data_IF_113676240509
#
_entry.id   IF_113676240509
#
_cell.length_a   1.000
_cell.length_b   1.000
_cell.length_c   1.000
_cell.angle_alpha   90.00
_cell.angle_beta   90.00
_cell.angle_gamma   90.00
#
_symmetry.space_group_name_H-M   'P 1'
#
loop_
_entity.id
_entity.type
_entity.pdbx_description
1 polymer ?
#
# COMPACT_ATOMS: atom_id res chain seq x y z
N UNK A 1 -5.29 0.70 12.10
CA UNK A 1 -4.11 -0.46 11.45
C UNK A 1 -3.17 -0.37 10.60
N UNK A 2 -1.98 0.05 11.17
CA UNK A 2 -0.25 -0.03 10.51
C UNK A 2 -0.15 -0.63 10.15
N UNK A 3 0.58 -0.46 8.88
CA UNK A 3 1.20 -1.82 8.31
C UNK A 3 2.61 -1.66 7.74
N UNK A 4 3.76 -2.11 8.69
CA UNK A 4 4.95 -1.62 8.51
C UNK A 4 5.55 -2.06 7.37
N UNK A 5 6.31 -2.00 6.33
CA UNK A 5 6.80 -2.90 5.10
C UNK A 5 8.24 -2.46 5.48
N UNK A 6 8.86 -3.72 6.18
CA UNK A 6 10.24 -3.50 6.17
C UNK A 6 10.83 -4.24 5.13
N UNK A 7 11.90 -3.43 4.53
CA UNK A 7 13.00 -3.77 3.41
C UNK A 7 11.91 -3.68 2.24
N UNK A 8 10.70 -3.52 1.90
CA UNK A 8 9.73 -3.42 0.80
C UNK A 8 10.33 -2.34 -0.26
N UNK A 9 10.99 -1.68 -0.08
CA UNK A 9 11.72 -0.49 -0.63
C UNK A 9 13.26 -0.23 -0.69
N UNK A 10 14.32 -1.49 -0.36
CA UNK A 10 15.25 -1.58 0.02
C UNK A 10 16.01 -1.78 -1.67
N UNK A 11 16.47 -0.58 -1.96
CA UNK A 11 17.17 -1.07 -3.38
C UNK A 11 18.36 -1.97 -3.33
N UNK A 12 18.83 -2.43 -2.41
CA UNK A 12 19.81 -3.17 -2.49
C UNK A 12 19.80 -4.69 -2.61
N UNK A 13 18.78 -5.32 -1.71
CA UNK A 13 18.10 -5.97 -2.11
C UNK A 13 17.77 -6.96 -3.15
N UNK A 14 17.45 -8.33 -3.43
CA UNK A 14 17.15 -8.76 -5.16
C UNK A 14 15.83 -8.72 -4.90
N UNK A 15 15.19 -8.47 -6.31
CA UNK A 15 13.96 -8.80 -6.46
C UNK A 15 13.01 -9.97 -5.70
N UNK A 16 13.90 -11.16 -5.70
CA UNK A 16 13.28 -12.50 -5.11
C UNK A 16 13.21 -12.26 -3.54
N UNK A 17 13.98 -11.43 -2.95
CA UNK A 17 14.03 -11.17 -1.45
C UNK A 17 12.82 -10.48 -0.91
N UNK A 18 12.18 -9.77 -2.18
CA UNK A 18 11.48 -8.87 -1.67
C UNK A 18 9.96 -9.66 -1.90
N UNK A 19 9.94 -10.24 -2.91
CA UNK A 19 8.73 -11.23 -3.26
C UNK A 19 7.66 -11.51 -2.16
N UNK A 20 8.48 -12.13 -1.34
CA UNK A 20 7.38 -12.16 0.49
C UNK A 20 6.86 -11.06 1.27
N UNK A 21 7.81 -10.15 1.10
CA UNK A 21 6.97 -8.98 1.42
C UNK A 21 6.06 -7.95 0.67
N UNK A 22 6.23 -8.11 -0.51
CA UNK A 22 4.99 -7.75 -1.62
C UNK A 22 4.18 -8.38 -0.97
N UNK A 23 4.26 -9.87 -1.20
CA UNK A 23 2.65 -10.10 -1.37
C UNK A 23 2.13 -10.18 0.62
N UNK A 24 2.65 -10.30 1.25
CA UNK A 24 2.36 -9.88 2.46
C UNK A 24 1.53 -8.57 2.54
N UNK A 25 2.57 -7.17 2.30
CA UNK A 25 1.97 -5.70 1.83
C UNK A 25 0.36 -6.14 1.53
N UNK A 26 0.40 -6.78 0.44
CA UNK A 26 -0.71 -6.74 -0.58
C UNK A 26 -1.87 -7.44 0.36
N UNK A 27 -1.90 -8.43 0.88
CA UNK A 27 -2.56 -9.43 1.53
C UNK A 27 -2.89 -8.40 2.78
N UNK A 28 -2.43 -8.18 3.49
CA UNK A 28 -2.47 -7.54 5.03
C UNK A 28 -3.32 -6.30 4.55
N UNK A 29 -2.96 -5.31 3.62
CA UNK A 29 -3.74 -4.25 3.27
C UNK A 29 -4.95 -4.32 2.44
N UNK A 30 -5.03 -5.41 1.70
CA UNK A 30 -6.78 -5.88 1.68
C UNK A 30 -7.96 -5.44 2.68
N UNK A 31 -8.74 -4.53 1.94
CA UNK A 31 -9.14 -4.09 0.65
C UNK A 31 -8.48 -3.33 0.29
N UNK A 32 -7.73 -2.32 0.95
CA UNK A 32 -6.42 -1.59 0.60
C UNK A 32 -6.26 -0.43 1.38
N UNK A 33 -5.36 0.42 1.23
CA UNK A 33 -4.75 1.35 2.49
C UNK A 33 -5.76 2.34 2.36
N UNK A 34 -6.03 2.87 3.27
CA UNK A 34 -6.55 4.26 3.70
C UNK A 34 -5.76 5.52 2.97
N UNK A 35 -4.22 5.10 3.49
CA UNK A 35 -3.52 6.23 3.73
C UNK A 35 -2.15 5.52 3.38
N UNK A 36 -1.28 6.18 2.51
CA UNK A 36 0.14 5.79 2.27
C UNK A 36 0.72 6.79 2.92
N UNK A 37 2.08 6.30 3.37
CA UNK A 37 3.02 6.99 4.46
C UNK A 37 4.38 6.62 3.94
N UNK A 38 4.51 7.62 3.05
CA UNK A 38 6.08 8.29 2.94
C UNK A 38 6.77 8.76 3.40
N UNK A 39 8.00 7.95 3.80
CA UNK A 39 8.76 8.63 5.20
C UNK A 39 10.02 8.95 4.11
N UNK A 40 10.67 10.20 4.52
CA UNK A 40 11.34 11.00 3.59
C UNK A 40 12.77 11.00 4.82
N UNK A 41 14.12 11.61 4.80
CA UNK A 41 14.71 12.37 5.46
C UNK A 41 15.34 14.03 5.05
N UNK A 42 15.54 14.48 5.72
CA UNK A 42 15.59 15.64 5.14
C UNK A 42 16.82 16.34 4.38
N UNK A 43 18.00 15.20 4.28
CA UNK A 43 18.86 15.44 3.92
C UNK A 43 19.38 15.23 1.94
N UNK A 44 18.16 14.41 1.71
CA UNK A 44 18.23 13.49 0.43
C UNK A 44 17.45 13.21 -0.47
N UNK A 45 16.80 13.97 -1.74
CA UNK A 45 16.20 12.84 -2.63
C UNK A 45 17.06 13.00 -3.81
N UNK A 46 17.08 11.83 -3.82
CA UNK A 46 18.34 11.35 -4.50
C UNK A 46 17.72 10.05 -5.65
N UNK A 47 18.16 9.07 -6.69
CA UNK A 47 17.46 8.33 -7.13
C UNK A 47 17.12 7.04 -6.72
N UNK A 48 17.72 6.78 -5.15
CA UNK A 48 17.27 5.82 -3.82
C UNK A 48 15.76 5.99 -3.96
N UNK A 49 15.67 7.44 -3.11
CA UNK A 49 14.17 7.96 -3.06
C UNK A 49 13.16 7.83 -4.23
N UNK A 50 13.60 8.25 -5.79
CA UNK A 50 12.70 8.19 -6.82
C UNK A 50 12.80 6.61 -6.62
N UNK A 51 13.89 5.57 -6.72
CA UNK A 51 13.26 4.14 -6.88
C UNK A 51 12.54 3.40 -5.80
N UNK A 52 11.81 4.00 -4.65
CA UNK A 52 10.60 4.41 -3.61
C UNK A 52 9.39 4.52 -4.42
N UNK A 53 9.74 5.49 -4.78
CA UNK A 53 8.15 5.82 -5.53
C UNK A 53 7.78 5.32 -6.73
N UNK A 54 8.60 4.99 -7.51
CA UNK A 54 8.84 4.18 -8.81
C UNK A 54 8.04 2.72 -8.46
N UNK A 55 8.75 2.13 -7.27
CA UNK A 55 7.85 0.98 -6.81
C UNK A 55 7.06 0.69 -6.21
N UNK A 56 6.28 1.99 -5.91
CA UNK A 56 5.25 2.19 -4.84
C UNK A 56 3.80 2.47 -6.33
N UNK A 57 4.58 2.72 -7.26
CA UNK A 57 3.79 3.51 -8.49
C UNK A 57 3.14 1.79 -9.02
N UNK A 58 4.62 0.95 -9.31
CA UNK A 58 4.53 -0.39 -10.06
C UNK A 58 3.89 -0.87 -9.00
N UNK A 59 3.46 -1.18 -8.04
CA UNK A 59 2.59 -2.11 -7.03
C UNK A 59 0.97 -1.51 -6.57
N UNK A 60 1.08 -0.36 -6.60
CA UNK A 60 0.34 0.23 -6.70
C UNK A 60 -0.72 1.40 -7.32
N UNK A 61 -0.28 1.10 -8.78
CA UNK A 61 -0.53 2.00 -9.84
C UNK A 61 0.09 3.60 -9.29
N UNK A 62 -0.14 5.13 -10.04
CA UNK A 62 0.22 6.45 -9.91
C UNK A 62 -1.10 7.03 -9.02
N UNK A 63 -2.54 6.35 -8.78
CA UNK A 63 -3.66 6.85 -8.15
C UNK A 63 -2.97 6.69 -6.74
N UNK A 64 -2.14 5.47 -6.12
CA UNK A 64 -2.24 5.18 -4.60
C UNK A 64 -1.66 6.93 -4.19
N UNK A 65 -0.54 8.12 -5.00
CA UNK A 65 -0.40 9.34 -4.85
C UNK A 65 -1.01 9.83 -4.52
N UNK A 66 -1.78 9.75 -4.74
CA UNK A 66 -3.90 10.68 -4.45
C UNK A 66 -3.85 10.19 -2.89
N UNK A 67 -3.52 8.79 -2.76
CA UNK A 67 -3.77 8.69 -1.14
C UNK A 67 -2.73 8.57 -0.49
N UNK A 68 -1.64 9.39 -0.70
CA UNK A 68 -0.29 9.39 -0.05
C UNK A 68 -0.16 10.78 0.51
N UNK A 69 0.23 10.32 1.98
CA UNK A 69 1.31 12.01 2.87
C UNK A 69 2.54 11.67 2.91
N UNK A 70 3.66 12.82 2.86
CA UNK A 70 5.29 12.45 2.68
C UNK A 70 5.36 13.10 3.98
N UNK A 71 6.16 11.97 4.74
CA UNK A 71 6.73 12.33 5.90
C UNK A 71 8.05 12.51 6.03
N UNK A 72 8.46 14.23 6.11
CA UNK A 72 10.18 14.56 6.37
C UNK A 72 10.57 13.99 7.89
N UNK A 73 11.71 13.14 7.49
CA UNK A 73 12.16 12.89 9.55
C UNK A 73 13.23 13.40 9.25
N UNK A 74 14.42 13.46 10.19
CA UNK A 74 15.38 14.52 10.95
C UNK A 74 15.18 16.13 10.46
N UNK A 75 13.87 16.54 10.84
CA UNK A 75 13.12 18.18 10.28
C UNK A 75 14.37 19.11 11.46
N UNK A 76 15.08 18.61 11.94
CA UNK A 76 16.51 18.99 12.67
C UNK A 76 17.50 19.33 11.82
N UNK A 77 17.57 18.94 10.50
CA UNK A 77 18.62 18.97 9.45
C UNK A 77 18.26 20.55 8.37
N UNK A 78 17.23 20.81 8.36
CA UNK A 78 16.63 21.93 7.83
C UNK A 78 17.11 22.99 8.26
N UNK A 79 17.63 23.99 7.64
CA UNK A 79 18.75 25.50 8.24
C UNK A 79 17.89 26.06 9.21
N UNK A 80 18.48 26.57 10.11
CA UNK A 80 17.87 28.06 10.69
C UNK A 80 16.49 28.89 10.20
N UNK A 81 15.49 28.77 10.73
CA UNK A 81 14.29 29.45 10.45
C UNK A 81 13.84 29.20 8.77
N UNK A 82 14.32 28.08 8.22
CA UNK A 82 13.66 27.61 7.54
C UNK A 82 12.67 26.19 7.23
N UNK A 83 11.45 26.27 7.09
CA UNK A 83 10.56 25.73 7.18
C UNK A 83 10.36 24.30 5.47
N UNK A 84 9.79 23.23 6.00
CA UNK A 84 9.83 22.26 5.15
C UNK A 84 9.67 22.61 3.59
N UNK A 85 8.56 23.36 3.32
CA UNK A 85 7.96 23.90 2.30
C UNK A 85 9.41 24.65 1.37
N UNK A 86 10.02 25.30 2.09
CA UNK A 86 10.97 26.05 1.10
C UNK A 86 12.28 25.03 1.24
N UNK A 87 11.86 23.98 1.13
CA UNK A 87 13.42 22.37 1.26
C UNK A 87 12.58 22.07 0.20
N UNK A 88 11.49 21.79 -0.04
CA UNK A 88 10.50 20.92 -1.12
C UNK A 88 10.81 21.69 -2.36
N UNK A 89 10.43 23.34 -2.52
CA UNK A 89 11.02 24.05 -3.89
C UNK A 89 12.32 23.83 -4.32
N UNK A 90 13.46 23.87 -3.26
CA UNK A 90 14.82 23.79 -4.03
C UNK A 90 15.03 22.65 -4.94
N UNK A 91 14.00 21.67 -4.73
CA UNK A 91 14.14 20.43 -5.74
C UNK A 91 13.04 19.93 -6.71
N UNK A 92 13.15 19.90 -8.38
CA UNK A 92 11.67 20.08 -9.13
C UNK A 92 10.95 18.79 -8.72
N UNK A 93 11.90 17.82 -9.00
CA UNK A 93 10.86 16.12 -9.34
C UNK A 93 10.49 15.96 -7.36
N UNK A 94 11.26 16.85 -6.47
CA UNK A 94 10.43 16.63 -4.98
C UNK A 94 9.28 17.38 -5.14
N UNK A 95 9.12 18.69 -5.60
CA UNK A 95 8.21 19.41 -5.52
C UNK A 95 6.78 18.79 -6.72
N UNK A 96 7.84 17.98 -7.75
CA UNK A 96 6.69 17.43 -8.28
C UNK A 96 6.04 16.08 -7.73
N UNK A 97 6.43 15.49 -7.46
CA UNK A 97 5.95 14.55 -5.90
C UNK A 97 4.87 15.16 -5.23
N UNK A 98 5.45 16.07 -4.55
CA UNK A 98 4.17 16.85 -2.95
C UNK A 98 3.48 17.11 -4.01
N UNK A 99 3.41 17.68 -5.68
CA UNK A 99 2.06 18.14 -6.31
C UNK A 99 0.95 16.77 -6.69
N UNK A 100 1.69 15.30 -6.69
CA UNK A 100 0.57 14.11 -7.55
C UNK A 100 0.14 14.29 -5.21
N UNK A 101 0.95 14.30 -4.83
CA UNK A 101 0.37 13.38 -3.01
C UNK A 101 -0.70 14.89 -2.23
N UNK A 102 -1.14 15.96 -3.41
CA UNK A 102 -1.93 17.17 -3.33
C UNK A 102 -1.30 18.09 -2.06
N UNK A 103 -0.01 17.71 -2.32
CA UNK A 103 0.60 18.93 -0.95
C UNK A 103 0.21 18.89 0.16
N UNK A 104 0.42 16.92 0.27
CA UNK A 104 0.01 17.05 1.56
C UNK A 104 1.31 16.07 2.16
N UNK A 105 2.03 16.71 3.15
CA UNK A 105 3.33 16.88 3.41
C UNK A 105 3.52 17.35 4.63
N UNK A 106 4.40 16.55 5.58
CA UNK A 106 4.93 17.08 6.93
C UNK A 106 5.90 17.06 7.54
N UNK A 107 6.80 17.31 8.58
CA UNK A 107 7.83 17.44 8.71
C UNK A 107 7.95 17.22 10.24
N UNK A 108 8.99 16.00 10.95
CA UNK A 108 8.89 15.42 12.62
C UNK A 108 10.86 15.73 12.56
N UNK A 109 10.69 16.02 13.71
CA UNK A 109 12.36 16.30 14.27
C UNK A 109 12.73 15.03 15.39
N UNK A 110 13.41 14.20 14.71
CA UNK A 110 14.27 13.13 15.51
C UNK A 110 14.91 13.41 16.68
N UNK A 111 15.42 14.59 16.61
CA UNK A 111 16.36 15.32 17.64
C UNK A 111 15.78 15.54 19.00
N UNK A 112 15.05 16.30 19.02
CA UNK A 112 14.24 17.24 20.05
C UNK A 112 12.65 16.39 20.48
N UNK A 113 13.16 14.84 19.97
CA UNK A 113 11.54 14.44 20.40
C UNK A 113 10.80 14.57 21.95
N UNK A 114 11.63 15.14 22.86
CA UNK A 114 10.77 14.99 24.14
C UNK A 114 10.86 16.26 24.40
N UNK A 115 11.72 17.04 23.95
CA UNK A 115 11.31 18.58 24.28
C UNK A 115 10.39 19.66 24.25
N UNK A 116 9.54 20.21 24.84
CA UNK A 116 8.62 21.35 24.72
C UNK A 116 9.37 22.59 24.27
N UNK A 117 9.77 22.78 22.82
CA UNK A 117 10.22 23.74 22.46
C UNK A 117 9.66 24.96 22.47
N UNK A 118 9.82 26.19 22.44
CA UNK A 118 8.66 27.16 22.46
C UNK A 118 8.33 27.44 21.23
N UNK A 119 9.04 26.66 20.02
CA UNK A 119 8.44 26.67 18.56
C UNK A 119 7.43 26.18 18.22
N UNK A 120 6.10 26.15 18.09
CA UNK A 120 5.06 24.99 17.99
C UNK A 120 5.19 24.39 16.44
N UNK A 121 5.95 24.76 15.53
CA UNK A 121 6.17 24.63 14.90
C UNK A 121 7.54 23.26 14.86
N UNK A 122 8.42 23.49 15.45
CA UNK A 122 9.69 22.69 16.18
C UNK A 122 8.69 21.24 17.45
N UNK A 123 7.77 21.14 17.33
CA UNK A 123 6.76 20.65 18.30
C UNK A 123 6.84 19.46 17.69
N UNK A 124 7.54 18.40 17.75
CA UNK A 124 6.82 16.83 17.99
C UNK A 124 5.04 16.72 17.79
N UNK A 125 5.11 16.90 18.78
CA UNK A 125 3.76 16.84 19.38
C UNK A 125 2.54 17.81 18.30
N UNK A 126 2.76 19.12 18.20
CA UNK A 126 2.41 19.53 17.08
C UNK A 126 2.11 18.93 15.84
N UNK A 127 3.50 18.19 15.27
CA UNK A 127 3.58 17.93 14.12
C UNK A 127 3.04 16.33 13.83
N UNK A 128 2.55 15.69 14.66
CA UNK A 128 2.17 14.52 15.06
C UNK A 128 0.12 14.83 15.10
N UNK A 129 0.20 15.42 15.43
CA UNK A 129 -1.35 16.34 15.56
C UNK A 129 -1.72 16.60 14.38
N UNK A 130 -1.10 17.35 13.67
CA UNK A 130 -1.22 17.75 12.62
C UNK A 130 -1.34 16.97 11.44
N UNK A 131 -0.50 16.00 11.27
CA UNK A 131 -0.28 14.62 10.38
C UNK A 131 -1.44 14.07 10.70
N UNK A 132 -2.21 13.38 11.91
CA UNK A 132 -3.30 13.16 11.92
C UNK A 132 -4.53 13.34 11.68
N UNK A 133 -4.56 15.04 11.76
CA UNK A 133 -5.36 16.32 10.99
C UNK A 133 -5.62 15.71 9.86
N UNK A 134 -4.38 15.77 9.05
CA UNK A 134 -4.40 15.33 7.60
C UNK A 134 -5.06 14.07 7.10
N UNK A 135 -4.61 12.94 8.11
CA UNK A 135 -5.13 11.51 8.08
C UNK A 135 -6.69 11.40 7.97
N UNK A 136 -7.39 12.39 8.97
CA UNK A 136 -8.81 12.43 9.26
C UNK A 136 -9.35 12.85 8.01
N UNK A 137 -8.88 14.21 7.83
CA UNK A 137 -9.38 15.23 6.31
C UNK A 137 -9.52 14.24 4.79
N UNK A 138 -7.93 13.50 5.11
CA UNK A 138 -8.19 12.75 3.43
C UNK A 138 -9.36 11.18 3.78
N UNK A 139 -9.18 10.45 5.10
CA UNK A 139 -10.82 9.93 4.69
C UNK A 139 -11.93 9.95 4.76
N UNK A 140 -12.37 11.16 5.62
CA UNK A 140 -13.52 12.13 5.19
C UNK A 140 -13.66 12.24 3.81
N UNK A 141 -12.35 12.74 2.95
CA UNK A 141 -12.90 13.20 1.50
C UNK A 141 -13.13 12.53 1.26
N UNK A 142 -12.47 11.15 1.17
CA UNK A 142 -12.68 9.61 0.36
C UNK A 142 -14.12 9.01 0.90
N UNK A 143 -14.75 9.79 1.90
CA UNK A 143 -16.13 9.48 2.58
C UNK A 143 -16.09 7.60 3.01
N UNK A 144 -14.74 7.88 3.71
CA UNK A 144 -14.41 6.32 4.40
C UNK A 144 -13.81 5.12 3.38
N UNK A 145 -13.54 5.69 2.49
CA UNK A 145 -13.63 4.63 1.36
C UNK A 145 -11.36 4.90 1.55
N UNK A 146 -11.11 3.28 1.32
CA UNK A 146 -9.64 3.11 0.72
C UNK A 146 -9.01 3.20 -0.62
N UNK A 147 -8.06 3.34 -1.02
CA UNK A 147 -7.47 2.78 -2.18
C UNK A 147 -7.72 1.83 -2.42
N UNK A 148 -7.93 1.35 -4.13
CA UNK A 148 -8.36 0.31 -4.40
C UNK A 148 -7.23 0.32 -5.57
N UNK A 149 -7.27 -0.97 -6.40
CA UNK A 149 -7.08 -1.03 -7.54
C UNK A 149 -7.67 -2.48 -8.37
N UNK A 150 -7.77 -2.95 -9.48
CA UNK A 150 -7.83 -4.41 -9.98
C UNK A 150 -7.17 -5.93 -9.27
N UNK A 151 -5.61 -5.49 -8.97
CA UNK A 151 -5.57 -6.16 -7.74
C UNK A 151 -6.01 -6.66 -6.70
N UNK A 152 -6.04 -5.30 -6.12
CA UNK A 152 -6.38 -5.79 -4.83
C UNK A 152 -7.88 -6.30 -4.39
N UNK A 153 -8.22 -5.63 -5.09
CA UNK A 153 -10.04 -6.06 -5.73
C UNK A 153 -10.22 -7.92 -6.07
N UNK A 154 -8.91 -8.35 -7.17
CA UNK A 154 -9.08 -9.45 -7.05
C UNK A 154 -8.43 -10.02 -5.97
N UNK A 155 -7.74 -10.06 -5.60
CA UNK A 155 -7.32 -10.30 -3.72
C UNK A 155 -8.65 -10.55 -2.49
N UNK A 156 -8.97 -9.38 -2.38
CA UNK A 156 -9.92 -9.21 -1.57
C UNK A 156 -11.45 -10.31 -2.32
N UNK A 157 -11.90 -10.38 -3.41
CA UNK A 157 -12.53 -11.56 -3.73
C UNK A 157 -11.75 -12.88 -3.04
N UNK A 158 -10.79 -13.19 -3.75
CA UNK A 158 -10.27 -14.25 -3.25
C UNK A 158 -10.20 -14.53 -1.87
N UNK A 159 -10.19 -13.32 -0.77
CA UNK A 159 -10.51 -13.57 0.57
C UNK A 159 -11.82 -13.51 1.22
N UNK A 160 -12.55 -13.04 0.57
CA UNK A 160 -14.02 -13.34 0.48
C UNK A 160 -14.48 -14.34 0.21
N UNK A 161 -14.02 -15.64 -0.81
CA UNK A 161 -14.68 -16.90 -0.99
C UNK A 161 -13.71 -17.86 0.09
N UNK A 162 -12.14 -17.37 0.51
CA UNK A 162 -11.55 -18.53 1.54
C UNK A 162 -12.91 -18.01 2.93
N UNK A 163 -13.02 -16.71 3.22
CA UNK A 163 -13.89 -16.46 4.37
C UNK A 163 -15.46 -17.35 4.12
N UNK A 164 -15.69 -17.39 3.43
CA UNK A 164 -16.88 -18.32 2.79
C UNK A 164 -16.53 -20.05 3.27
N UNK A 165 -15.92 -20.75 3.19
CA UNK A 165 -15.28 -21.99 2.98
C UNK A 165 -14.85 -22.15 4.51
N UNK A 166 -13.68 -20.98 5.07
CA UNK A 166 -13.59 -21.47 6.94
C UNK A 166 -15.22 -21.12 7.28
N UNK A 167 -16.27 -20.18 7.34
CA UNK A 167 -17.75 -20.43 7.99
C UNK A 167 -18.43 -21.51 7.78
N UNK A 168 -17.87 -22.45 6.60
CA UNK A 168 -18.71 -23.68 6.48
C UNK A 168 -18.36 -24.57 6.85
N UNK A 169 -16.97 -24.84 7.35
CA UNK A 169 -16.32 -25.93 7.81
C UNK A 169 -16.10 -25.17 9.61
N UNK A 170 -16.33 -24.45 9.70
CA UNK A 170 -16.19 -23.57 11.64
C UNK A 170 -16.61 -22.78 11.88
N UNK A 171 -17.85 -22.60 11.83
CA UNK A 171 -19.09 -21.71 12.45
C UNK A 171 -19.06 -21.33 13.95
N UNK A 172 -17.65 -21.69 14.63
CA UNK A 172 -17.66 -20.90 15.87
C UNK A 172 -16.27 -19.98 15.88
N UNK A 173 -15.57 -19.26 14.78
CA UNK A 173 -14.93 -18.89 14.90
C UNK A 173 -14.98 -17.23 14.67
N UNK A 174 -14.93 -16.60 15.51
CA UNK A 174 -15.32 -14.63 15.35
C UNK A 174 -14.68 -14.60 13.63
N UNK A 175 -15.32 -13.34 13.60
CA UNK A 175 -15.17 -12.34 11.68
C UNK A 175 -14.13 -11.91 11.60
N UNK A 176 -13.21 -11.66 13.12
CA UNK A 176 -12.22 -11.50 12.66
C UNK A 176 -10.69 -12.54 12.72
N UNK A 177 -11.37 -13.50 13.52
CA UNK A 177 -10.30 -15.00 13.33
C UNK A 177 -10.38 -15.68 12.02
N UNK A 178 -11.78 -15.44 11.32
CA UNK A 178 -11.73 -15.93 9.92
C UNK A 178 -11.34 -15.10 8.86
N UNK A 179 -11.20 -13.86 9.15
CA UNK A 179 -10.80 -13.06 7.92
C UNK A 179 -9.14 -13.29 8.04
N UNK A 180 -8.83 -13.24 9.55
CA UNK A 180 -7.04 -13.40 9.41
C UNK A 180 -6.88 -15.08 8.94
N UNK A 181 -8.00 -16.15 9.02
CA UNK A 181 -7.04 -17.41 8.39
C UNK A 181 -7.07 -17.07 7.07
N UNK A 182 -8.12 -16.69 6.82
CA UNK A 182 -8.45 -16.45 5.26
C UNK A 182 -7.35 -15.37 4.40
N UNK A 183 -6.80 -14.36 4.93
CA UNK A 183 -5.40 -13.53 4.80
C UNK A 183 -4.71 -14.50 4.92
N UNK A 184 -4.11 -15.21 5.35
CA UNK A 184 -2.81 -16.39 5.85
C UNK A 184 -2.97 -17.10 4.36
N UNK A 185 -4.36 -17.89 4.43
CA UNK A 185 -4.41 -18.84 3.28
C UNK A 185 -4.43 -18.32 1.75
N UNK A 186 -5.05 -17.25 1.64
CA UNK A 186 -4.36 -16.23 0.12
C UNK A 186 -3.25 -16.33 0.28
N UNK A 187 -2.38 -15.45 1.12
CA UNK A 187 -1.12 -14.81 1.18
C UNK A 187 -0.13 -16.32 0.63
N UNK A 188 -0.42 -17.34 1.50
CA UNK A 188 0.42 -18.69 0.84
C UNK A 188 0.07 -18.94 -0.48
N UNK A 189 -1.15 -19.06 -0.85
CA UNK A 189 -1.10 -19.44 -2.73
C UNK A 189 -0.74 -17.96 -3.07
N UNK A 190 -0.57 -16.96 -3.05
CA UNK A 190 -0.13 -15.90 -3.95
C UNK A 190 1.17 -16.23 -3.66
N UNK A 191 2.06 -16.09 -2.54
CA UNK A 191 3.17 -16.48 -2.65
C UNK A 191 3.67 -17.71 -3.14
N UNK A 192 3.20 -19.02 -3.43
CA UNK A 192 3.52 -19.78 -4.19
C UNK A 192 3.31 -19.72 -5.67
N UNK A 193 2.69 -18.52 -6.09
CA UNK A 193 2.12 -18.36 -7.77
C UNK A 193 2.87 -17.20 -7.74
N UNK A 194 3.45 -16.01 -6.84
CA UNK A 194 4.75 -15.48 -7.00
C UNK A 194 5.75 -16.01 -7.34
N UNK A 195 6.09 -16.95 -6.40
CA UNK A 195 7.66 -17.97 -6.31
C UNK A 195 7.75 -19.09 -7.93
N UNK A 196 6.71 -19.50 -8.52
CA UNK A 196 6.69 -20.06 -9.47
C UNK A 196 6.62 -19.36 -10.57
N UNK A 197 7.37 -18.76 -11.18
CA UNK A 197 7.43 -17.27 -12.15
C UNK A 197 8.58 -17.40 -12.32
N UNK A 198 9.06 -17.11 -13.66
CA UNK A 198 10.58 -16.20 -13.53
C UNK A 198 10.52 -15.00 -14.24
N UNK A 199 9.41 -14.29 -13.62
CA UNK A 199 9.26 -13.01 -14.08
C UNK A 199 9.12 -11.95 -12.62
N UNK A 200 9.61 -10.85 -12.89
CA UNK A 200 9.49 -9.95 -11.94
C UNK A 200 8.07 -9.39 -10.73
N UNK A 201 8.43 -9.79 -9.99
CA UNK A 201 7.67 -9.09 -8.27
C UNK A 201 6.30 -8.45 -9.09
N UNK A 202 6.43 -7.46 -10.21
CA UNK A 202 6.03 -6.64 -10.70
C UNK A 202 4.86 -6.90 -11.87
N UNK A 203 5.50 -7.96 -12.76
CA UNK A 203 4.52 -8.32 -13.55
C UNK A 203 3.78 -9.36 -13.12
N UNK A 204 3.67 -10.01 -11.93
CA UNK A 204 3.46 -11.32 -11.06
C UNK A 204 2.12 -10.54 -10.80
N UNK A 205 1.64 -9.89 -10.03
CA UNK A 205 0.34 -9.31 -9.74
C UNK A 205 -0.57 -9.72 -11.36
N UNK A 206 -0.37 -9.01 -12.47
CA UNK A 206 -1.24 -9.13 -13.76
C UNK A 206 -0.99 -10.61 -14.40
N UNK A 207 -0.14 -11.92 -13.86
CA UNK A 207 -0.14 -12.70 -14.15
C UNK A 207 -1.14 -13.47 -13.03
N UNK A 208 -1.09 -13.00 -12.04
CA UNK A 208 -2.76 -13.83 -10.80
C UNK A 208 -3.91 -12.77 -11.70
N UNK A 209 -3.76 -12.09 -11.72
CA UNK A 209 -5.05 -11.00 -12.58
C UNK A 209 -5.25 -11.93 -13.66
N UNK A 210 -4.16 -12.45 -14.77
CA UNK A 210 -4.51 -13.39 -15.98
C UNK A 210 -4.86 -14.87 -15.30
N UNK A 211 -4.22 -14.85 -14.26
CA UNK A 211 -4.88 -16.55 -13.69
C UNK A 211 -5.80 -16.98 -13.54
N UNK A 212 -6.40 -16.00 -12.70
CA UNK A 212 -7.83 -15.97 -12.22
C UNK A 212 -8.94 -15.58 -13.41
N UNK A 213 -8.61 -14.55 -14.37
CA UNK A 213 -9.17 -14.57 -15.84
C UNK A 213 -9.34 -15.87 -16.02
N UNK A 214 -8.73 -16.78 -16.52
CA UNK A 214 -8.33 -17.66 -17.46
C UNK A 214 -9.31 -18.73 -16.76
N UNK A 215 -9.21 -18.45 -14.80
CA UNK A 215 -10.40 -19.66 -14.14
C UNK A 215 -11.10 -19.08 -14.49
N UNK A 216 -11.60 -17.79 -14.27
CA UNK A 216 -12.96 -17.81 -14.67
C UNK A 216 -13.94 -18.30 -15.96
N UNK A 217 -12.76 -17.33 -16.99
CA UNK A 217 -13.48 -18.07 -18.15
C UNK A 217 -13.46 -19.15 -18.11
N UNK A 218 -12.82 -20.63 -17.79
CA UNK A 218 -12.91 -21.56 -17.92
C UNK A 218 -14.17 -21.97 -17.31
N UNK A 219 -14.34 -21.58 -16.29
CA UNK A 219 -15.68 -21.43 -15.74
C UNK A 219 -16.97 -21.58 -16.33
N UNK A 220 -16.52 -20.14 -16.47
CA UNK A 220 -18.42 -19.59 -17.98
C UNK A 220 -18.51 -20.84 -19.00
N UNK A 221 -16.71 -20.76 -19.84
CA UNK A 221 -17.50 -22.18 -20.87
C UNK A 221 -17.57 -23.01 -20.64
N UNK A 222 -16.86 -24.31 -19.06
CA UNK A 222 -17.79 -25.54 -18.75
C UNK A 222 -18.86 -25.36 -18.45
N UNK A 223 -19.34 -23.99 -17.77
CA UNK A 223 -21.23 -23.78 -17.99
C UNK A 223 -21.82 -23.69 -18.73
N UNK A 224 -21.34 -23.05 -19.75
CA UNK A 224 -21.47 -22.37 -21.14
C UNK A 224 -21.94 -23.87 -21.64
N UNK A 225 -20.73 -24.92 -21.80
CA UNK A 225 -20.68 -26.12 -22.23
C UNK A 225 -21.98 -27.08 -21.54
N UNK A 226 -22.11 -27.07 -20.21
CA UNK A 226 -22.66 -27.73 -19.21
C UNK A 226 -24.53 -27.30 -19.70
N UNK A 227 -24.92 -25.97 -19.63
CA UNK A 227 -26.18 -25.40 -20.12
C UNK A 227 -26.38 -25.89 -21.37
N UNK A 228 -25.76 -25.94 -22.45
CA UNK A 228 -26.13 -25.72 -23.99
C UNK A 228 -26.23 -27.30 -24.13
N UNK A 229 -26.23 -28.62 -23.20
CA UNK A 229 -26.68 -29.68 -22.88
C UNK A 229 -28.55 -30.01 -22.76
N UNK A 230 -28.77 -28.54 -21.79
CA UNK A 230 -29.79 -28.84 -21.38
C UNK A 230 -31.25 -27.93 -21.86
N UNK A 231 -30.62 -26.93 -22.31
CA UNK A 231 -31.32 -25.87 -22.96
C UNK A 231 -31.66 -26.48 -24.70
N UNK A 232 -33.08 -26.33 -24.92
CA UNK A 232 -33.78 -26.83 -26.59
C UNK A 232 -33.14 -26.03 -27.06
N UNK A 233 -32.69 -26.05 -28.46
CA UNK A 233 -32.54 -25.19 -29.60
C UNK A 233 -33.69 -24.23 -30.35
#
# INVERSE_FOLDING_TARGET
>A
MWIDTPGFFDTDRPEEELKPEIVKCITECTPGPHVFLIVLKVEKYTEQEKNIINKLQQCFSEEALTYAIVLFTHGDQLPEGKKIEQWVDLNTDLRDLMKKCGRRFHVIDNKYWKNKQHDEYRSNQFQVAELLKTIDKMVEANKGSCYTNEMLQAVEEEIQQEEKLIKESNANKSGEEIRAEAKSNVQKRLFIAVSATAVSATVLLGCFLGLKLMKDRMLITGLGLFLSKYLPR
#
